data_IF_618938831209
#
_entry.id   IF_618938831209
#
_cell.length_a   1.000
_cell.length_b   1.000
_cell.length_c   1.000
_cell.angle_alpha   90.00
_cell.angle_beta   90.00
_cell.angle_gamma   90.00
#
_symmetry.space_group_name_H-M   'P 1'
#
loop_
_entity.id
_entity.type
_entity.pdbx_description
1 polymer ?
#
# COMPACT_ATOMS: atom_id res chain seq x y z
N UNK A 1 -11.41 -6.16 -2.23
CA UNK A 1 -10.56 -5.44 -1.32
C UNK A 1 -10.45 -6.43 -0.32
N UNK A 2 -9.28 -7.58 0.08
CA UNK A 2 -9.01 -8.46 0.97
C UNK A 2 -7.46 -8.63 1.74
N UNK A 3 -6.85 -6.86 1.23
CA UNK A 3 -5.55 -6.65 1.92
C UNK A 3 -5.57 -5.50 2.24
N UNK A 4 -4.88 -4.85 2.88
CA UNK A 4 -4.43 -3.26 3.51
C UNK A 4 -3.03 -3.77 4.07
N UNK A 5 -2.09 -2.42 3.56
CA UNK A 5 -0.84 -2.07 3.86
C UNK A 5 -0.60 -1.06 4.50
N UNK A 6 -0.64 -0.58 6.13
CA UNK A 6 0.16 1.01 6.57
C UNK A 6 1.31 0.80 6.64
N UNK A 7 1.53 2.17 5.59
CA UNK A 7 3.16 2.88 5.82
C UNK A 7 2.94 3.78 6.41
N UNK A 8 3.60 3.99 7.66
CA UNK A 8 4.31 5.40 8.17
C UNK A 8 5.64 5.95 7.70
N UNK A 9 5.31 7.20 7.46
CA UNK A 9 6.55 8.07 7.11
C UNK A 9 6.85 9.18 7.83
N UNK A 10 8.00 8.62 8.57
CA UNK A 10 8.41 10.39 9.46
C UNK A 10 8.99 11.30 8.63
N UNK A 11 8.83 12.30 9.46
CA UNK A 11 9.47 13.40 8.84
C UNK A 11 10.97 13.19 8.11
N UNK A 12 10.85 14.00 6.76
CA UNK A 12 11.49 13.71 5.64
C UNK A 12 11.77 12.31 5.11
N UNK A 13 10.72 11.62 5.43
CA UNK A 13 10.99 10.41 4.44
C UNK A 13 10.68 10.49 3.35
N UNK A 14 11.28 9.33 2.49
CA UNK A 14 10.62 9.41 1.31
C UNK A 14 10.49 7.31 0.92
N UNK A 15 10.06 7.61 -0.32
CA UNK A 15 10.10 6.07 -1.08
C UNK A 15 9.80 6.27 -2.49
N UNK A 16 11.00 5.74 -3.12
CA UNK A 16 11.66 5.43 -4.62
C UNK A 16 10.03 5.04 -5.52
N UNK A 17 10.44 5.88 -6.70
CA UNK A 17 9.38 5.18 -7.48
C UNK A 17 9.40 3.30 -7.61
N UNK A 18 8.25 2.97 -7.13
CA UNK A 18 8.49 1.45 -7.41
C UNK A 18 6.75 1.26 -8.20
N UNK A 19 6.71 -0.25 -8.31
CA UNK A 19 5.14 -0.74 -9.15
C UNK A 19 4.83 -1.49 -7.82
N UNK A 20 3.51 -1.99 -7.63
CA UNK A 20 3.05 -2.50 -6.56
C UNK A 20 2.76 -3.98 -7.60
N UNK A 21 3.59 -4.93 -6.97
CA UNK A 21 3.66 -6.19 -7.28
C UNK A 21 3.32 -7.67 -7.22
N UNK A 22 2.91 -7.70 -5.66
CA UNK A 22 2.91 -8.56 -4.29
C UNK A 22 1.72 -9.20 -4.57
N UNK A 23 0.62 -8.56 -5.64
CA UNK A 23 -0.27 -9.34 -6.11
C UNK A 23 -0.56 -10.60 -7.14
N UNK A 24 -1.52 -11.21 -6.98
CA UNK A 24 -1.74 -12.35 -8.13
C UNK A 24 -1.34 -11.89 -9.84
N UNK A 25 -1.17 -12.42 -10.15
CA UNK A 25 -1.20 -11.43 -12.08
C UNK A 25 -2.22 -11.60 -12.47
N UNK A 26 -3.19 -12.76 -12.36
CA UNK A 26 -4.64 -11.97 -12.65
C UNK A 26 -5.15 -11.12 -12.14
N UNK A 27 -5.24 -10.94 -11.10
CA UNK A 27 -5.37 -9.04 -10.18
C UNK A 27 -4.74 -8.08 -11.04
N UNK A 28 -3.54 -8.24 -11.18
CA UNK A 28 -2.69 -7.09 -11.68
C UNK A 28 -3.18 -7.11 -13.21
N UNK A 29 -4.07 -7.93 -14.18
CA UNK A 29 -3.73 -8.04 -15.18
C UNK A 29 -5.27 -7.66 -15.47
N UNK A 30 -6.05 -8.18 -14.63
CA UNK A 30 -7.77 -7.38 -14.70
C UNK A 30 -7.40 -5.96 -14.37
N UNK A 31 -6.62 -5.62 -13.83
CA UNK A 31 -6.73 -4.19 -13.32
C UNK A 31 -7.23 -3.53 -12.31
N UNK A 32 -7.44 -4.63 -11.38
CA UNK A 32 -8.11 -4.23 -10.03
C UNK A 32 -7.62 -2.88 -9.28
N UNK A 33 -8.02 -2.39 -8.99
CA UNK A 33 -7.41 -1.24 -8.81
C UNK A 33 -6.61 -1.02 -7.13
N UNK A 34 -5.64 0.08 -6.72
CA UNK A 34 -5.56 0.38 -5.70
C UNK A 34 -6.05 1.42 -4.83
N UNK A 35 -6.35 2.02 -3.79
CA UNK A 35 -6.92 3.02 -3.18
C UNK A 35 -6.06 2.76 -2.18
N UNK A 36 -5.43 4.39 -1.70
CA UNK A 36 -4.24 5.20 -1.30
C UNK A 36 -5.16 6.14 -0.29
N UNK A 37 -5.42 6.23 0.72
CA UNK A 37 -5.40 6.67 1.84
C UNK A 37 -4.47 7.83 2.65
N UNK A 38 -4.67 8.65 2.36
CA UNK A 38 -2.92 10.19 3.63
C UNK A 38 -3.73 10.10 4.70
N UNK A 39 -3.19 10.52 5.56
CA UNK A 39 -3.08 10.82 7.01
C UNK A 39 -1.93 11.40 7.59
N UNK A 40 -2.40 12.67 8.20
CA UNK A 40 -0.68 13.44 8.67
C UNK A 40 -0.29 14.13 8.25
N UNK A 41 0.92 14.26 8.07
CA UNK A 41 1.38 15.33 7.37
C UNK A 41 1.00 15.07 5.96
N UNK A 42 0.81 16.27 4.98
CA UNK A 42 0.75 16.16 3.43
C UNK A 42 2.35 15.35 2.86
N UNK A 43 2.50 14.74 1.36
CA UNK A 43 3.29 14.66 0.80
C UNK A 43 3.38 15.12 -0.48
N UNK A 44 4.29 15.18 -1.41
CA UNK A 44 4.34 14.89 -2.28
C UNK A 44 4.62 13.86 -3.20
N UNK A 45 3.43 13.46 -3.75
CA UNK A 45 3.55 12.01 -4.71
C UNK A 45 3.67 12.52 -6.19
N UNK A 46 4.80 11.23 -6.24
CA UNK A 46 4.97 11.03 -7.86
C UNK A 46 4.48 9.49 -8.16
N UNK A 47 3.47 10.39 -9.67
CA UNK A 47 2.80 8.79 -10.33
C UNK A 47 3.32 9.35 -11.80
N UNK A 48 3.93 8.25 -11.97
CA UNK A 48 4.92 7.76 -13.38
C UNK A 48 4.13 7.12 -14.71
N UNK A 49 4.61 6.20 -15.16
CA UNK A 49 4.42 5.53 -16.01
C UNK A 49 4.33 3.87 -15.80
N UNK A 50 4.09 2.77 -16.66
CA UNK A 50 3.96 1.75 -16.30
C UNK A 50 5.33 1.04 -17.02
N UNK A 51 6.13 2.14 -18.03
CA UNK A 51 7.01 1.42 -18.91
C UNK A 51 8.69 1.71 -18.06
N UNK A 52 8.89 2.43 -17.48
CA UNK A 52 9.83 3.04 -16.47
C UNK A 52 10.16 4.06 -15.29
N UNK A 53 11.03 4.12 -14.03
CA UNK A 53 11.10 4.81 -13.02
C UNK A 53 11.66 6.20 -13.58
N UNK A 54 11.34 6.15 -15.07
CA UNK A 54 11.76 7.85 -15.48
C UNK A 54 10.60 8.28 -15.92
N UNK A 55 10.77 9.48 -16.63
CA UNK A 55 9.80 10.26 -17.01
C UNK A 55 9.19 9.87 -18.06
N UNK A 56 8.04 10.62 -18.37
CA UNK A 56 7.19 11.40 -17.71
C UNK A 56 6.43 10.95 -16.15
N UNK A 57 6.34 11.53 -15.40
CA UNK A 57 5.27 11.89 -14.49
C UNK A 57 5.11 13.09 -13.92
N UNK A 58 3.81 12.40 -13.31
CA UNK A 58 3.23 13.85 -12.64
C UNK A 58 3.30 14.08 -10.92
N UNK A 59 3.97 14.98 -10.29
CA UNK A 59 3.44 15.17 -8.85
C UNK A 59 2.14 16.13 -8.43
N UNK A 60 1.76 14.82 -7.11
CA UNK A 60 0.88 15.61 -7.13
C UNK A 60 0.54 15.36 -5.52
N UNK A 61 0.26 16.92 -4.72
CA UNK A 61 0.39 16.83 -3.36
C UNK A 61 -0.73 16.12 -2.97
N UNK A 62 -0.66 15.34 -2.03
CA UNK A 62 -1.38 14.60 -0.93
C UNK A 62 -1.63 15.13 0.29
N UNK A 63 -2.95 15.79 0.72
CA UNK A 63 -3.09 16.23 2.27
C UNK A 63 -3.60 15.17 2.72
N UNK A 64 -3.56 15.30 4.33
CA UNK A 64 -4.64 14.41 5.31
C UNK A 64 -5.76 14.27 4.84
N UNK A 65 -6.58 13.36 4.73
CA UNK A 65 -7.90 13.09 4.26
C UNK A 65 -7.59 12.63 2.71
N UNK A 66 -6.77 12.83 2.53
CA UNK A 66 -6.95 12.78 0.46
C UNK A 66 -7.19 10.85 -0.11
N UNK A 67 -8.00 11.25 -1.18
CA UNK A 67 -7.85 9.55 -1.42
C UNK A 67 -6.99 9.69 -2.60
N UNK A 68 -5.70 9.05 -3.17
CA UNK A 68 -5.57 8.30 -4.17
C UNK A 68 -6.20 6.95 -5.29
N UNK A 69 -6.69 6.87 -5.92
CA UNK A 69 -7.18 5.61 -6.68
C UNK A 69 -6.56 5.46 -8.06
N UNK A 70 -5.65 4.61 -8.21
CA UNK A 70 -5.14 3.74 -9.53
C UNK A 70 -5.41 2.57 -10.08
N UNK A 71 -5.70 2.09 -11.26
CA UNK A 71 -6.31 1.18 -11.55
C UNK A 71 -6.01 0.70 -13.14
N UNK A 72 -6.82 -0.37 -13.86
CA UNK A 72 -7.57 -0.19 -14.61
C UNK A 72 -5.49 -0.66 -16.10
N UNK A 73 -5.44 0.88 -17.14
CA UNK A 73 -3.98 0.72 -17.52
C UNK A 73 -3.06 1.44 -16.28
N UNK A 74 -3.67 1.92 -15.80
CA UNK A 74 -2.43 2.70 -14.78
C UNK A 74 -2.13 1.44 -13.21
N UNK A 75 -3.07 0.36 -13.18
CA UNK A 75 -2.38 -0.44 -12.60
C UNK A 75 -0.73 -0.98 -12.29
N UNK A 76 -0.20 -0.88 -13.12
CA UNK A 76 1.37 -0.68 -13.32
C UNK A 76 2.07 0.22 -13.31
N UNK A 77 1.56 1.13 -12.37
CA UNK A 77 2.29 2.45 -12.63
C UNK A 77 3.37 2.98 -11.86
N UNK A 78 4.26 2.73 -12.20
CA UNK A 78 5.85 3.25 -10.75
C UNK A 78 4.97 4.47 -10.79
N UNK A 79 5.53 4.59 -9.24
CA UNK A 79 5.04 5.79 -8.31
C UNK A 79 6.10 5.97 -7.01
N UNK A 80 5.68 6.95 -6.03
CA UNK A 80 6.98 6.76 -5.13
C UNK A 80 6.39 8.63 -4.30
N UNK A 81 6.83 8.52 -3.01
CA UNK A 81 6.72 9.58 -2.19
C UNK A 81 8.17 10.55 -2.50
N UNK A 82 8.52 11.75 -2.97
CA UNK A 82 9.48 12.13 -3.23
C UNK A 82 10.03 13.06 -1.56
N UNK A 83 8.94 13.57 -0.96
CA UNK A 83 9.12 14.13 0.53
C UNK A 83 7.87 14.21 1.00
N UNK A 84 7.76 14.33 2.40
CA UNK A 84 7.08 14.79 2.90
C UNK A 84 6.76 16.43 3.63
N UNK A 85 6.27 17.15 4.37
CA UNK A 85 6.01 17.98 4.82
C UNK A 85 5.95 18.10 6.01
N UNK A 86 6.06 18.10 6.64
CA UNK A 86 6.15 18.06 8.56
C UNK A 86 5.35 19.63 8.97
N UNK A 87 4.66 19.29 9.78
CA UNK A 87 3.86 20.05 10.65
C UNK A 87 2.31 20.42 9.39
N UNK A 88 1.92 19.75 8.69
CA UNK A 88 1.08 20.19 7.96
C UNK A 88 -0.52 19.32 8.41
N UNK A 89 -0.25 17.88 9.37
CA UNK A 89 -1.28 17.33 9.72
C UNK A 89 -2.02 18.39 10.57
N UNK A 90 -3.33 17.86 10.16
CA UNK A 90 -4.50 18.26 11.41
C UNK A 90 -4.99 17.88 12.86
N UNK A 91 -4.75 19.00 13.47
CA UNK A 91 -4.56 18.74 15.58
C UNK A 91 -4.89 17.76 15.53
N UNK A 92 -6.62 18.11 15.12
CA UNK A 92 -7.60 16.92 15.61
C UNK A 92 -7.30 15.18 15.56
N UNK A 93 -6.12 14.98 14.47
CA UNK A 93 -6.09 13.56 14.21
C UNK A 93 -4.72 12.97 15.11
N UNK A 94 -4.44 13.68 15.95
CA UNK A 94 -3.49 13.22 17.00
C UNK A 94 -2.43 12.83 16.67
N UNK A 95 -1.81 12.67 15.67
CA UNK A 95 -0.79 12.72 14.69
C UNK A 95 0.27 13.50 14.54
N UNK A 96 1.17 13.64 15.60
CA UNK A 96 2.43 14.80 15.89
C UNK A 96 2.92 14.74 15.16
N UNK A 97 3.48 14.12 14.38
CA UNK A 97 4.08 13.96 13.22
C UNK A 97 4.57 12.99 12.04
N UNK A 98 4.33 13.30 11.28
CA UNK A 98 4.55 12.38 10.15
C UNK A 98 3.30 12.07 9.19
N UNK A 99 3.86 11.22 8.14
CA UNK A 99 2.58 10.24 7.57
C UNK A 99 2.37 9.24 7.61
N UNK A 100 0.88 8.85 7.81
CA UNK A 100 0.75 7.11 7.50
C UNK A 100 -0.29 7.13 6.10
N UNK A 101 0.13 5.78 5.51
CA UNK A 101 -0.45 5.76 4.08
C UNK A 101 -1.27 4.33 4.49
N UNK A 102 -2.50 4.09 4.30
CA UNK A 102 -3.24 2.98 4.22
C UNK A 102 -3.81 2.88 2.67
N UNK A 103 -2.66 1.87 2.51
CA UNK A 103 -3.00 0.98 1.09
C UNK A 103 -4.05 -0.15 0.44
N UNK A 104 -5.33 -0.16 0.25
CA UNK A 104 -6.03 -1.31 0.20
C UNK A 104 -5.79 -1.93 -1.40
N UNK A 105 -6.17 -2.69 -1.20
CA UNK A 105 -5.91 -4.12 -2.69
C UNK A 105 -7.08 -5.06 -2.56
N UNK A 106 -7.02 -5.77 -3.98
CA UNK A 106 -7.12 -7.70 -3.89
C UNK A 106 -6.06 -8.13 -3.96
N UNK A 107 -5.63 -9.27 -3.31
CA UNK A 107 -4.87 -9.73 -3.58
C UNK A 107 -5.09 -10.74 -4.40
N UNK A 108 -5.56 -11.89 -5.24
CA UNK A 108 -6.55 -12.44 -5.89
C UNK A 108 -5.37 -13.85 -5.09
N UNK A 109 -5.45 -14.01 -4.39
CA UNK A 109 -4.82 -15.05 -3.41
C UNK A 109 -6.67 -15.97 -2.60
N UNK A 110 -7.29 -16.82 -3.00
CA UNK A 110 -8.43 -17.03 -2.38
C UNK A 110 -7.92 -18.49 -1.57
N UNK A 111 -7.20 -17.90 -0.66
CA UNK A 111 -6.96 -19.15 0.14
C UNK A 111 -7.87 -18.88 1.24
N UNK A 112 -8.81 -20.39 1.53
CA UNK A 112 -9.64 -20.85 2.48
C UNK A 112 -8.26 -20.81 3.96
N UNK A 113 -9.17 -19.98 4.69
CA UNK A 113 -8.52 -20.22 6.43
C UNK A 113 -7.55 -21.84 6.08
N UNK A 114 -8.46 -22.71 5.97
CA UNK A 114 -7.77 -24.03 6.11
C UNK A 114 -6.07 -24.06 5.21
N UNK A 115 -6.31 -23.70 3.82
CA UNK A 115 -5.54 -23.65 3.13
C UNK A 115 -4.12 -22.95 3.68
N UNK A 116 -4.82 -21.89 3.97
CA UNK A 116 -3.86 -20.57 4.87
C UNK A 116 -2.58 -21.29 5.86
N UNK A 117 -3.58 -22.29 6.67
CA UNK A 117 -3.17 -22.68 8.26
C UNK A 117 -2.27 -23.61 7.39
N UNK A 118 -2.91 -24.47 6.66
CA UNK A 118 -1.68 -25.85 6.22
C UNK A 118 -0.96 -25.48 5.61
N UNK A 119 -0.39 -24.53 4.38
CA UNK A 119 0.57 -23.64 3.87
C UNK A 119 1.73 -23.21 4.88
N UNK A 120 0.88 -22.49 5.82
CA UNK A 120 1.48 -21.86 7.17
C UNK A 120 2.46 -22.86 7.69
N UNK A 121 1.50 -23.86 8.20
CA UNK A 121 1.77 -25.37 8.83
C UNK A 121 3.03 -26.40 8.38
N UNK A 122 2.63 -26.51 6.78
CA UNK A 122 4.13 -27.01 6.14
C UNK A 122 5.35 -26.06 5.97
N UNK A 123 5.15 -24.56 6.22
CA UNK A 123 6.28 -23.86 6.11
C UNK A 123 6.94 -23.70 7.54
N UNK A 124 6.79 -24.42 8.61
CA UNK A 124 6.66 -23.83 9.78
C UNK A 124 6.79 -25.33 10.58
N UNK A 125 7.13 -26.96 10.18
CA UNK A 125 7.03 -27.96 9.79
C UNK A 125 7.94 -28.15 11.13
N UNK A 126 7.43 -28.70 12.48
CA UNK A 126 8.01 -29.13 14.01
C UNK A 126 7.78 -27.65 15.39
N UNK A 127 6.79 -26.63 14.81
CA UNK A 127 6.51 -25.13 15.40
C UNK A 127 5.14 -25.42 15.46
N UNK A 128 4.59 -25.32 16.98
CA UNK A 128 3.51 -25.67 17.44
C UNK A 128 2.77 -24.49 16.90
N UNK A 129 1.92 -24.50 16.13
CA UNK A 129 1.17 -23.30 16.01
C UNK A 129 -0.54 -23.61 17.03
N UNK A 130 -1.20 -22.51 17.53
CA UNK A 130 -2.20 -22.45 18.34
C UNK A 130 -2.65 -21.79 17.44
N UNK A 131 -4.15 -22.58 17.30
CA UNK A 131 -5.47 -22.09 16.06
C UNK A 131 -5.94 -21.82 17.35
N UNK A 132 -6.82 -20.65 17.63
CA UNK A 132 -7.57 -19.70 18.91
C UNK A 132 -9.13 -19.75 18.51
N UNK A 133 -9.49 -20.62 16.83
CA UNK A 133 -10.91 -20.52 17.10
C UNK A 133 -11.18 -21.71 16.74
N UNK A 134 -10.15 -22.76 17.22
CA UNK A 134 -10.74 -24.36 17.41
C UNK A 134 -11.26 -24.48 19.03
N UNK A 135 -12.18 -23.82 19.39
CA UNK A 135 -12.69 -24.20 21.04
C UNK A 135 -13.36 -25.02 20.77
#
# INVERSE_FOLDING_TARGET
MDAAVLNFYAPDAKLGMHQDKSESEQVRAEGSPIISISLGDACLFRFGNSQSRSGPHQDIELQSGDLFVFGGAARMTFHGVLKTYPGTAPVELGIRAGRLNLSMRETGFDDTFDDAVESFAKAFEGTVIKDLNKE
#
